data_IF_927864084908
#
_entry.id   IF_927864084908
#
_cell.length_a   1.000
_cell.length_b   1.000
_cell.length_c   1.000
_cell.angle_alpha   90.00
_cell.angle_beta   90.00
_cell.angle_gamma   90.00
#
_symmetry.space_group_name_H-M   'P 1'
#
loop_
_entity.id
_entity.type
_entity.pdbx_description
1 polymer ?
#
# COMPACT_ATOMS: atom_id res chain seq x y z
N UNK A 1 5.18 13.02 27.75
CA UNK A 1 6.21 11.90 27.60
C UNK A 1 6.73 12.38 26.00
N UNK A 2 8.20 11.29 26.51
CA UNK A 2 9.20 11.53 25.64
C UNK A 2 8.78 11.56 24.15
N UNK A 3 9.86 12.68 23.08
CA UNK A 3 10.27 12.17 21.86
C UNK A 3 9.96 10.77 21.24
N UNK A 4 10.01 9.37 22.27
CA UNK A 4 9.82 7.93 21.88
C UNK A 4 8.44 7.65 22.22
N UNK A 5 7.78 7.95 22.86
CA UNK A 5 6.25 7.55 23.28
C UNK A 5 5.44 6.96 22.21
N UNK A 6 5.72 7.54 21.04
CA UNK A 6 4.55 7.00 19.78
C UNK A 6 5.03 6.15 19.34
N UNK A 7 6.60 6.38 19.37
CA UNK A 7 7.49 5.09 18.45
C UNK A 7 7.15 3.69 19.43
N UNK A 8 7.47 3.66 20.94
CA UNK A 8 7.18 2.24 21.97
C UNK A 8 5.68 1.90 21.50
N UNK A 9 4.60 3.05 21.47
CA UNK A 9 3.39 2.70 21.57
C UNK A 9 3.37 1.86 20.16
N UNK A 10 3.41 2.48 19.14
CA UNK A 10 3.40 1.85 17.86
C UNK A 10 3.68 0.47 18.30
N UNK A 11 5.55 0.32 18.19
CA UNK A 11 5.63 -1.31 18.92
C UNK A 11 4.96 -1.72 19.51
N UNK A 12 4.53 -1.38 20.28
CA UNK A 12 3.42 -2.45 21.91
C UNK A 12 1.87 -2.89 21.08
N UNK A 13 2.06 -1.74 20.43
CA UNK A 13 0.43 -2.53 19.31
C UNK A 13 0.91 -3.52 18.22
N UNK A 14 2.07 -3.39 17.63
CA UNK A 14 2.28 -4.26 16.49
C UNK A 14 2.75 -6.03 16.79
N UNK A 15 3.07 -5.79 18.40
CA UNK A 15 3.39 -7.09 19.23
C UNK A 15 2.29 -7.10 19.87
N UNK A 16 1.05 -6.65 20.01
CA UNK A 16 -0.78 -7.25 20.27
C UNK A 16 -0.53 -6.84 21.82
N UNK A 17 0.54 -6.15 22.38
CA UNK A 17 0.80 -5.99 23.90
C UNK A 17 -0.05 -5.08 24.47
N UNK A 18 -1.59 -5.24 24.36
CA UNK A 18 -2.52 -4.29 25.13
C UNK A 18 -2.09 -3.55 26.10
N UNK A 19 -1.43 -4.44 27.12
CA UNK A 19 -1.44 -3.74 28.59
C UNK A 19 -0.26 -2.74 28.51
N UNK A 20 1.16 -2.85 27.88
CA UNK A 20 2.01 -1.94 27.67
C UNK A 20 1.25 -0.87 26.60
N UNK A 21 0.54 -0.99 25.69
CA UNK A 21 -0.15 -0.26 24.38
C UNK A 21 -1.18 1.36 25.22
N UNK A 22 -2.00 0.52 26.74
CA UNK A 22 -3.11 1.44 27.05
C UNK A 22 -2.24 2.10 28.36
N UNK A 23 -1.06 1.56 29.14
CA UNK A 23 -0.07 2.19 30.13
C UNK A 23 1.19 3.57 28.95
N UNK A 24 0.86 3.24 27.94
CA UNK A 24 1.68 4.51 27.54
C UNK A 24 0.99 5.03 26.51
N UNK A 25 -0.70 5.21 26.60
CA UNK A 25 -1.33 6.05 25.98
C UNK A 25 -1.34 7.08 27.33
N UNK A 26 -1.82 6.25 28.37
CA UNK A 26 -2.31 7.28 29.54
C UNK A 26 -1.32 7.85 29.96
N UNK A 27 0.12 7.76 29.48
CA UNK A 27 1.18 8.44 29.52
C UNK A 27 1.37 9.82 28.71
N UNK A 28 0.19 9.41 27.99
CA UNK A 28 0.46 10.82 26.79
C UNK A 28 1.29 10.20 25.57
N UNK A 29 1.48 8.65 25.24
CA UNK A 29 1.72 8.97 23.80
C UNK A 29 0.74 9.08 22.65
N UNK A 30 1.28 9.10 21.57
CA UNK A 30 0.89 9.45 20.39
C UNK A 30 0.35 8.62 19.84
N UNK A 31 -0.79 8.18 19.71
CA UNK A 31 -1.88 7.42 18.98
C UNK A 31 -1.45 7.59 17.45
N UNK A 32 -1.23 8.71 17.26
CA UNK A 32 -1.16 8.64 15.66
C UNK A 32 0.61 8.85 14.97
N UNK A 33 0.74 8.56 15.81
CA UNK A 33 2.54 8.52 15.50
C UNK A 33 2.62 7.96 14.53
N UNK A 34 3.31 8.14 13.37
CA UNK A 34 3.76 7.47 12.14
C UNK A 34 4.80 7.75 11.55
N UNK A 35 6.17 8.07 11.84
CA UNK A 35 7.48 8.43 11.33
C UNK A 35 8.00 7.20 10.98
N UNK A 36 9.12 7.29 9.81
CA UNK A 36 9.72 6.20 9.42
C UNK A 36 11.02 6.11 10.74
N UNK A 37 10.97 4.49 10.84
CA UNK A 37 12.34 4.07 11.84
C UNK A 37 12.75 3.12 11.47
N UNK A 38 13.58 2.47 12.14
CA UNK A 38 14.39 1.08 11.67
C UNK A 38 13.32 -0.53 11.93
N UNK A 39 12.36 -0.42 12.55
CA UNK A 39 11.48 -1.29 12.61
C UNK A 39 9.91 -1.13 11.59
N UNK A 40 9.86 0.24 11.56
CA UNK A 40 8.24 0.26 10.30
C UNK A 40 9.37 1.48 9.66
N UNK A 41 10.00 1.58 8.72
CA UNK A 41 10.69 1.95 7.76
C UNK A 41 9.48 2.81 6.76
N UNK A 42 8.68 2.30 6.59
CA UNK A 42 7.22 2.79 5.91
C UNK A 42 6.83 4.07 6.23
N UNK A 43 6.36 4.71 7.55
CA UNK A 43 5.79 5.43 8.40
C UNK A 43 4.17 5.05 8.45
N UNK A 44 4.23 3.73 9.04
CA UNK A 44 2.72 3.45 9.25
C UNK A 44 2.29 3.69 10.81
N UNK A 45 0.93 4.10 10.99
CA UNK A 45 0.44 4.56 12.23
C UNK A 45 0.02 2.71 13.24
N UNK A 46 0.18 2.97 14.28
CA UNK A 46 -0.24 1.52 14.75
C UNK A 46 -1.52 0.99 14.74
N UNK A 47 -2.46 1.75 14.36
CA UNK A 47 -3.72 0.95 14.04
C UNK A 47 -3.41 0.63 12.95
N UNK A 48 -2.83 1.08 11.31
CA UNK A 48 -2.45 0.45 10.44
C UNK A 48 -1.70 -1.27 10.77
N UNK A 49 -0.43 -1.76 11.62
CA UNK A 49 0.07 -2.15 12.14
C UNK A 49 -1.04 -3.14 12.79
N UNK A 50 -1.74 -2.62 13.59
CA UNK A 50 -3.07 -3.87 14.16
C UNK A 50 -3.64 -4.40 12.89
N UNK A 51 -3.98 -4.13 11.90
CA UNK A 51 -4.69 -4.53 10.65
C UNK A 51 -3.98 -5.21 9.85
N UNK A 52 -2.66 -4.99 10.07
CA UNK A 52 -1.47 -5.49 9.35
C UNK A 52 -1.61 -7.14 9.67
N UNK A 53 -1.62 -7.35 11.62
CA UNK A 53 -1.67 -8.50 12.21
C UNK A 53 -3.16 -9.08 12.14
N UNK A 54 -4.14 -8.43 11.29
CA UNK A 54 -5.36 -9.13 11.15
C UNK A 54 -6.28 -8.99 13.25
N UNK A 55 -5.71 -7.98 13.70
CA UNK A 55 -6.21 -7.98 15.04
C UNK A 55 -7.42 -6.91 15.76
N UNK A 56 -8.25 -8.02 14.74
CA UNK A 56 -9.48 -6.71 14.94
C UNK A 56 -9.70 -5.91 16.05
N UNK A 57 -9.40 -7.05 17.55
CA UNK A 57 -10.03 -6.29 19.06
C UNK A 57 -9.01 -5.15 18.86
N UNK A 58 -8.26 -5.38 19.13
CA UNK A 58 -6.76 -4.08 19.00
C UNK A 58 -7.44 -2.78 18.26
N UNK A 59 -7.64 -3.39 16.78
CA UNK A 59 -8.20 -2.33 16.08
C UNK A 59 -8.89 -1.20 16.31
N UNK A 60 -10.55 -2.21 16.99
CA UNK A 60 -11.65 -1.68 17.29
C UNK A 60 -11.39 -0.82 18.71
N UNK A 61 -10.33 -1.29 19.49
CA UNK A 61 -9.54 -0.24 20.75
C UNK A 61 -9.07 1.15 20.12
N UNK A 62 -8.67 0.81 19.82
CA UNK A 62 -7.47 1.92 19.05
C UNK A 62 -8.38 3.16 18.58
N UNK A 63 -9.56 2.54 17.51
CA UNK A 63 -10.36 3.47 17.44
C UNK A 63 -10.94 4.08 18.42
N UNK A 64 -11.98 2.99 19.45
CA UNK A 64 -12.28 4.05 20.71
C UNK A 64 -11.57 5.18 21.18
N UNK A 65 -9.92 4.82 21.01
CA UNK A 65 -9.10 5.69 21.74
C UNK A 65 -9.07 7.07 20.98
N UNK A 66 -9.61 6.88 19.72
CA UNK A 66 -9.39 8.64 19.06
C UNK A 66 -8.13 7.74 17.81
N UNK A 67 -7.82 6.76 17.25
CA UNK A 67 -6.62 6.77 16.18
C UNK A 67 -7.48 7.38 14.98
N UNK A 68 -6.83 8.19 14.29
CA UNK A 68 -7.17 8.52 12.99
C UNK A 68 -6.63 7.87 11.64
N UNK A 69 -7.47 6.51 11.55
CA UNK A 69 -7.75 5.60 10.55
C UNK A 69 -7.59 5.92 9.09
N UNK A 70 -7.43 7.47 8.73
CA UNK A 70 -7.34 8.04 7.55
C UNK A 70 -5.60 8.55 7.35
N UNK A 71 -4.85 8.07 8.17
CA UNK A 71 -3.15 8.95 8.22
C UNK A 71 -2.65 7.08 6.92
N UNK A 72 -2.03 7.89 5.73
CA UNK A 72 -1.29 6.40 4.87
C UNK A 72 0.07 6.47 5.51
N UNK A 73 0.66 5.59 5.16
CA UNK A 73 2.37 5.41 5.14
C UNK A 73 2.89 5.76 3.92
N UNK A 74 3.68 5.87 3.70
CA UNK A 74 4.62 5.95 2.75
C UNK A 74 4.32 5.30 1.54
N UNK A 75 3.92 4.56 1.40
CA UNK A 75 3.31 4.06 0.47
C UNK A 75 1.83 4.39 -0.12
N UNK A 76 1.55 4.74 0.35
CA UNK A 76 -0.23 5.23 0.37
C UNK A 76 -1.10 4.29 1.12
N UNK A 77 -0.52 3.09 1.76
CA UNK A 77 -1.18 2.15 2.41
C UNK A 77 -1.99 2.47 4.32
N UNK A 78 -2.82 2.78 4.47
CA UNK A 78 -4.00 3.03 5.72
C UNK A 78 -4.58 2.01 5.78
N UNK A 79 -5.38 1.74 7.38
CA UNK A 79 -6.29 0.80 7.85
C UNK A 79 -7.13 -0.40 6.71
N UNK A 80 -7.79 0.60 6.04
CA UNK A 80 -8.89 -0.43 5.42
C UNK A 80 -8.09 -0.67 3.83
N UNK A 81 -7.31 -0.07 2.96
CA UNK A 81 -6.47 -0.89 1.97
C UNK A 81 -5.43 -1.78 2.09
N UNK A 82 -5.25 -2.00 3.56
CA UNK A 82 -4.38 -3.13 4.04
C UNK A 82 -5.17 -4.19 4.47
N UNK A 83 -6.26 -3.90 5.37
CA UNK A 83 -7.27 -4.94 5.59
C UNK A 83 -7.97 -5.70 3.66
N UNK A 84 -7.94 -4.86 3.29
CA UNK A 84 -8.31 -5.57 1.09
C UNK A 84 -7.30 -6.14 1.18
N UNK A 85 -5.70 -5.57 1.30
CA UNK A 85 -4.28 -6.57 0.81
C UNK A 85 -4.57 -8.01 1.52
N UNK A 86 -5.06 -7.65 2.84
CA UNK A 86 -5.21 -9.32 3.84
C UNK A 86 -6.14 -9.95 3.44
N UNK A 87 -7.21 -9.73 2.22
CA UNK A 87 -8.11 -10.52 1.86
C UNK A 87 -9.43 -10.35 3.40
N UNK A 88 -9.05 -9.83 4.27
CA UNK A 88 -10.29 -9.77 5.52
C UNK A 88 -11.08 -9.11 5.48
N UNK A 89 -12.47 -9.59 4.68
CA UNK A 89 -13.83 -8.53 4.59
C UNK A 89 -14.00 -8.33 5.88
N UNK A 90 -14.14 -8.73 6.84
CA UNK A 90 -14.50 -8.22 8.48
C UNK A 90 -14.19 -7.02 8.87
N UNK A 91 -12.32 -7.03 8.55
CA UNK A 91 -11.91 -5.58 8.56
C UNK A 91 -12.29 -4.76 7.82
N UNK A 92 -12.16 -4.73 6.18
CA UNK A 92 -12.63 -3.92 5.44
C UNK A 92 -14.07 -3.07 5.79
N UNK A 93 -14.76 -4.06 5.81
CA UNK A 93 -16.45 -3.41 5.62
C UNK A 93 -16.34 -2.46 7.33
N UNK A 94 -15.77 -2.96 8.51
CA UNK A 94 -15.85 -1.94 9.60
C UNK A 94 -14.70 -0.65 9.41
N UNK A 95 -13.84 -0.91 8.80
CA UNK A 95 -12.97 0.33 8.32
C UNK A 95 -13.93 1.03 7.32
N UNK A 96 -14.12 0.53 6.44
CA UNK A 96 -15.14 0.95 4.78
C UNK A 96 -16.35 1.94 5.89
N UNK A 97 -17.13 1.45 6.80
CA UNK A 97 -18.03 1.93 7.90
C UNK A 97 -17.85 3.13 7.96
N UNK A 98 -16.49 3.46 8.63
CA UNK A 98 -15.76 4.84 9.42
C UNK A 98 -15.41 5.51 8.42
N UNK A 99 -15.00 5.63 7.22
CA UNK A 99 -14.30 6.56 6.34
C UNK A 99 -15.18 7.55 5.86
N UNK A 100 -14.82 8.53 5.45
CA UNK A 100 -15.18 9.22 4.21
C UNK A 100 -16.37 9.01 3.43
N UNK A 101 -17.58 8.75 3.18
CA UNK A 101 -17.90 8.46 2.01
C UNK A 101 -17.39 8.86 0.59
N UNK A 102 -16.82 9.55 0.32
CA UNK A 102 -16.28 9.96 -0.90
C UNK A 102 -14.79 9.13 -1.03
N UNK A 103 -13.95 8.93 -0.03
CA UNK A 103 -13.22 7.97 -0.34
C UNK A 103 -13.25 6.37 -1.05
N UNK A 104 -14.75 6.01 -0.92
CA UNK A 104 -15.79 4.93 -1.71
C UNK A 104 -16.04 5.19 -2.88
N UNK A 105 -16.03 6.30 -3.36
CA UNK A 105 -16.62 7.01 -4.53
C UNK A 105 -15.96 6.93 -5.54
N UNK A 106 -16.27 5.94 -7.20
CA UNK A 106 -15.90 6.04 -8.20
C UNK A 106 -15.26 7.23 -8.98
N UNK A 107 -16.14 8.35 -8.60
CA UNK A 107 -15.88 9.85 -9.33
C UNK A 107 -15.34 10.35 -8.79
N UNK A 108 -14.97 10.16 -7.60
CA UNK A 108 -13.94 11.40 -6.47
C UNK A 108 -12.35 10.51 -6.51
N UNK A 109 -12.48 8.96 -6.95
CA UNK A 109 -11.46 8.61 -7.09
C UNK A 109 -10.88 8.99 -8.59
N UNK A 110 -12.03 9.04 -9.88
CA UNK A 110 -11.41 9.56 -11.20
C UNK A 110 -10.95 10.93 -10.83
N UNK A 111 -11.65 12.03 -10.37
CA UNK A 111 -11.23 13.03 -10.12
C UNK A 111 -9.66 13.48 -9.35
N UNK A 112 -9.41 12.67 -8.23
CA UNK A 112 -8.20 11.96 -7.33
C UNK A 112 -6.97 11.70 -8.75
N UNK A 113 -7.56 10.62 -9.37
CA UNK A 113 -6.73 10.47 -10.66
C UNK A 113 -6.42 10.96 -11.71
N UNK A 114 -6.91 11.87 -12.18
CA UNK A 114 -7.38 13.06 -13.42
C UNK A 114 -5.71 13.39 -13.64
N UNK A 115 -4.95 14.19 -12.49
CA UNK A 115 -3.85 14.79 -12.91
C UNK A 115 -2.35 13.44 -13.42
N UNK A 116 -2.93 12.18 -13.27
CA UNK A 116 -2.22 10.94 -13.43
C UNK A 116 -2.08 10.64 -14.82
N UNK A 117 -2.89 11.12 -15.56
CA UNK A 117 -3.12 11.21 -17.51
C UNK A 117 -3.08 9.43 -17.53
N UNK A 118 -3.93 8.35 -16.82
CA UNK A 118 -3.74 7.30 -16.64
C UNK A 118 -4.37 7.22 -18.74
N UNK A 119 -4.00 5.84 -19.44
CA UNK A 119 -4.43 5.47 -20.37
C UNK A 119 -6.18 5.20 -20.20
N UNK A 120 -7.04 5.01 -21.24
CA UNK A 120 -8.61 4.71 -21.05
C UNK A 120 -8.76 3.00 -20.79
N UNK A 121 -7.17 2.42 -21.58
CA UNK A 121 -7.61 0.75 -21.45
C UNK A 121 -6.90 0.34 -20.54
N UNK A 122 -5.80 1.54 -19.61
CA UNK A 122 -5.34 0.68 -18.66
C UNK A 122 -6.86 1.44 -17.33
N UNK A 123 -7.29 2.34 -17.33
CA UNK A 123 -8.48 2.32 -16.34
C UNK A 123 -9.39 1.77 -16.41
N UNK A 124 -9.71 1.33 -17.72
CA UNK A 124 -11.00 0.16 -17.88
C UNK A 124 -10.54 -1.45 -17.34
N UNK A 125 -9.07 -1.38 -17.41
CA UNK A 125 -8.37 -2.66 -16.86
C UNK A 125 -8.57 -3.03 -15.52
N UNK A 126 -8.33 -1.93 -14.87
CA UNK A 126 -8.60 -1.56 -13.17
C UNK A 126 -9.81 -2.11 -13.07
N UNK A 127 -10.80 -1.63 -13.72
CA UNK A 127 -12.31 -1.55 -13.63
C UNK A 127 -12.49 -3.26 -13.73
N UNK A 128 -12.38 -3.58 -14.20
CA UNK A 128 -13.20 -5.24 -15.19
C UNK A 128 -12.62 -5.95 -15.50
N UNK A 129 -11.10 -5.79 -15.48
CA UNK A 129 -9.85 -6.92 -15.88
C UNK A 129 -9.73 -7.77 -15.14
N UNK A 130 -8.43 -8.74 -15.02
CA UNK A 130 -8.59 -9.37 -14.12
C UNK A 130 -7.18 -8.91 -13.20
N UNK A 131 -7.26 -8.70 -12.03
CA UNK A 131 -6.50 -8.19 -11.27
C UNK A 131 -5.29 -9.23 -11.00
N UNK A 132 -5.67 -10.56 -10.54
CA UNK A 132 -4.90 -11.55 -10.35
C UNK A 132 -4.28 -12.21 -11.99
N UNK A 133 -3.03 -11.49 -11.99
CA UNK A 133 -2.43 -12.12 -13.54
C UNK A 133 -1.40 -13.43 -12.76
N UNK A 134 -1.24 -13.99 -14.03
CA UNK A 134 -0.80 -15.80 -13.82
C UNK A 134 0.12 -16.17 -14.67
N UNK A 135 0.91 -16.77 -14.15
CA UNK A 135 2.28 -17.09 -14.95
C UNK A 135 3.39 -18.12 -14.47
N UNK A 136 2.77 -19.36 -14.53
CA UNK A 136 2.93 -20.46 -13.89
C UNK A 136 4.51 -20.98 -14.18
N UNK A 137 4.55 -20.77 -15.87
CA UNK A 137 5.68 -21.07 -16.32
C UNK A 137 6.52 -20.51 -16.02
N UNK A 138 7.02 -19.35 -15.43
CA UNK A 138 7.46 -18.18 -15.05
C UNK A 138 8.72 -18.57 -14.15
N UNK A 139 10.10 -18.38 -14.04
CA UNK A 139 11.12 -18.69 -12.60
C UNK A 139 10.52 -18.13 -11.81
N UNK A 140 10.74 -17.15 -11.59
CA UNK A 140 10.76 -16.01 -10.27
C UNK A 140 9.37 -15.43 -9.55
N UNK A 141 8.99 -15.15 -10.35
CA UNK A 141 7.46 -14.45 -9.87
C UNK A 141 6.60 -15.79 -11.07
N UNK A 142 5.85 -16.36 -10.53
CA UNK A 142 4.54 -16.77 -11.20
C UNK A 142 2.81 -16.01 -10.95
N UNK A 143 3.21 -14.83 -10.63
CA UNK A 143 1.60 -14.34 -10.26
C UNK A 143 1.89 -13.46 -9.79
N UNK A 144 1.35 -12.38 -10.28
CA UNK A 144 1.06 -10.98 -9.44
C UNK A 144 -0.42 -10.09 -9.17
N UNK A 145 -0.52 -9.53 -8.20
CA UNK A 145 -1.95 -9.39 -7.85
C UNK A 145 -2.03 -7.64 -8.13
N UNK A 146 -3.08 -6.92 -8.97
CA UNK A 146 -3.02 -5.35 -9.22
C UNK A 146 -4.07 -4.96 -7.96
N UNK A 147 -3.84 -3.43 -8.22
CA UNK A 147 -4.83 -3.06 -7.09
C UNK A 147 -6.08 -2.96 -8.65
N UNK A 148 -7.47 -3.19 -7.43
CA UNK A 148 -8.85 -2.51 -8.39
C UNK A 148 -8.26 -0.84 -8.44
N UNK A 149 -9.16 -0.31 -9.62
CA UNK A 149 -9.15 1.07 -10.00
C UNK A 149 -9.37 1.87 -8.36
N UNK A 150 -10.43 1.37 -7.37
CA UNK A 150 -10.51 1.98 -6.45
C UNK A 150 -9.43 1.91 -5.37
N UNK A 151 -8.49 1.12 -5.24
CA UNK A 151 -7.26 0.30 -4.49
C UNK A 151 -5.90 1.41 -4.91
N UNK A 152 -5.99 1.92 -5.89
CA UNK A 152 -4.96 2.49 -6.78
C UNK A 152 -4.11 3.39 -5.42
N UNK A 153 -2.44 3.62 -5.54
CA UNK A 153 -2.10 4.22 -4.50
C UNK A 153 -1.45 5.37 -4.88
N UNK A 154 -1.33 6.63 -4.23
CA UNK A 154 -0.87 7.71 -4.57
C UNK A 154 0.46 7.54 -3.64
N UNK A 155 1.94 7.57 -4.25
CA UNK A 155 3.01 7.80 -3.55
C UNK A 155 3.91 9.09 -4.12
N UNK A 156 4.98 9.05 -3.16
CA UNK A 156 5.98 9.95 -3.52
C UNK A 156 7.32 9.36 -3.61
N UNK A 157 8.24 9.39 -4.67
CA UNK A 157 9.58 9.02 -4.48
C UNK A 157 10.28 9.80 -5.45
N UNK A 158 11.40 10.39 -4.42
CA UNK A 158 12.47 11.57 -4.54
C UNK A 158 11.35 12.55 -4.93
N UNK A 159 10.37 12.89 -4.79
CA UNK A 159 9.73 14.23 -5.64
C UNK A 159 8.93 13.94 -6.38
N UNK A 160 8.45 12.90 -6.82
CA UNK A 160 7.98 12.40 -8.13
C UNK A 160 6.70 11.43 -7.42
N UNK A 161 5.62 12.46 -7.52
CA UNK A 161 4.45 11.67 -7.56
C UNK A 161 3.92 10.59 -8.57
N UNK A 162 3.67 9.28 -8.44
CA UNK A 162 3.57 7.90 -8.70
C UNK A 162 2.37 7.37 -8.44
N UNK A 163 1.58 6.54 -9.08
CA UNK A 163 0.36 5.49 -8.64
C UNK A 163 0.97 4.36 -8.25
N UNK A 164 1.32 3.51 -7.58
CA UNK A 164 1.38 1.88 -7.38
C UNK A 164 0.05 1.22 -7.87
N UNK A 165 0.41 0.26 -8.64
CA UNK A 165 -0.63 -0.41 -9.23
C UNK A 165 -0.75 -1.97 -8.93
N UNK A 166 0.09 -2.50 -8.23
CA UNK A 166 0.74 -3.24 -7.69
C UNK A 166 0.29 -3.52 -6.17
N UNK A 167 -0.62 -4.47 -5.99
CA UNK A 167 -0.74 -4.96 -4.25
C UNK A 167 0.16 -5.93 -3.89
N UNK A 168 0.43 -7.16 -4.71
CA UNK A 168 1.15 -8.26 -4.33
C UNK A 168 2.10 -8.70 -5.16
N UNK A 169 2.42 -9.79 -5.51
CA UNK A 169 3.34 -10.59 -6.36
C UNK A 169 4.53 -11.83 -5.73
N UNK A 170 4.40 -12.85 -6.39
CA UNK A 170 4.92 -14.34 -5.52
C UNK A 170 6.16 -13.85 -5.20
N UNK A 171 6.48 -14.49 -4.05
CA UNK A 171 7.45 -14.12 -3.38
C UNK A 171 8.76 -12.94 -3.31
N UNK A 172 7.96 -11.93 -3.78
CA UNK A 172 9.15 -10.48 -3.24
C UNK A 172 7.53 -9.71 -2.77
N UNK A 173 7.79 -9.29 -2.32
CA UNK A 173 7.19 -7.72 -1.42
C UNK A 173 7.57 -6.26 -1.46
N UNK A 174 9.20 -6.12 -2.12
CA UNK A 174 9.80 -5.17 -1.92
C UNK A 174 9.76 -4.58 -3.83
N UNK A 175 9.12 -5.34 -4.13
CA UNK A 175 9.04 -4.15 -5.60
C UNK A 175 7.56 -3.57 -5.65
N UNK A 176 7.78 -2.45 -6.31
CA UNK A 176 6.64 -1.55 -6.49
C UNK A 176 6.47 -1.72 -8.49
N UNK A 177 5.02 -1.71 -8.66
CA UNK A 177 5.04 -1.11 -9.95
C UNK A 177 4.11 -0.25 -10.28
N UNK A 178 4.35 0.77 -10.42
CA UNK A 178 4.54 1.89 -10.57
C UNK A 178 4.17 2.64 -11.67
N UNK A 179 3.27 3.42 -12.54
CA UNK A 179 2.63 4.39 -13.12
C UNK A 179 3.64 6.26 -13.04
N UNK A 180 4.12 6.24 -13.90
CA UNK A 180 4.69 7.57 -13.99
C UNK A 180 4.08 8.42 -15.21
N UNK A 181 3.13 9.34 -14.56
CA UNK A 181 2.45 10.43 -14.76
C UNK A 181 3.45 11.32 -16.28
N UNK A 182 4.13 11.49 -15.82
CA UNK A 182 5.79 12.24 -16.71
C UNK A 182 5.98 11.53 -17.95
N UNK A 183 6.19 10.20 -17.72
CA UNK A 183 6.64 9.29 -18.74
C UNK A 183 5.64 8.74 -19.28
N UNK A 184 4.37 8.92 -18.86
CA UNK A 184 2.92 7.90 -19.40
C UNK A 184 3.61 6.39 -19.62
N UNK A 185 4.96 5.98 -18.72
CA UNK A 185 5.23 4.55 -19.07
C UNK A 185 4.88 4.23 -17.58
N UNK A 186 5.20 2.55 -17.39
CA UNK A 186 5.61 1.88 -15.85
C UNK A 186 6.95 2.05 -15.94
N UNK A 187 7.20 1.99 -14.77
CA UNK A 187 8.62 1.95 -13.67
C UNK A 187 8.17 0.92 -12.69
N UNK A 188 9.39 0.77 -12.10
CA UNK A 188 9.63 -0.40 -11.25
C UNK A 188 10.23 0.34 -9.87
N UNK A 189 10.06 0.05 -8.80
CA UNK A 189 11.04 0.65 -7.56
C UNK A 189 11.29 -0.99 -6.66
N UNK A 190 12.57 -1.00 -6.88
CA UNK A 190 13.13 -1.75 -5.58
C UNK A 190 13.35 -0.82 -4.86
N UNK A 191 12.32 -1.44 -3.61
CA UNK A 191 12.69 -1.09 -2.30
C UNK A 191 13.87 -1.41 -1.27
N UNK A 192 14.19 -2.55 -1.24
CA UNK A 192 15.16 -2.98 -0.93
C UNK A 192 17.06 -2.39 -1.23
N UNK A 193 17.17 -2.43 -2.63
CA UNK A 193 18.62 -1.63 -3.07
C UNK A 193 18.22 -0.29 -3.16
N UNK A 194 16.78 0.68 -3.10
CA UNK A 194 16.53 2.12 -3.22
C UNK A 194 16.69 2.17 -4.83
N UNK A 195 16.62 1.67 -5.57
CA UNK A 195 16.67 1.95 -7.00
C UNK A 195 15.34 2.26 -7.83
N UNK A 196 15.22 2.74 -8.81
CA UNK A 196 14.22 2.99 -9.34
C UNK A 196 14.23 2.81 -11.23
N UNK A 197 13.42 2.09 -11.61
CA UNK A 197 13.73 2.27 -13.37
C UNK A 197 12.84 2.13 -14.53
N UNK A 198 12.93 2.29 -15.27
CA UNK A 198 11.58 2.35 -16.39
C UNK A 198 11.61 0.81 -16.68
N UNK A 199 10.41 0.64 -16.53
CA UNK A 199 9.44 -0.68 -17.17
C UNK A 199 9.00 -0.57 -18.67
N UNK A 200 8.08 -0.90 -19.05
CA UNK A 200 7.48 -0.30 -20.23
C UNK A 200 6.02 0.50 -20.57
N UNK A 201 5.52 0.67 -21.47
CA UNK A 201 3.93 1.59 -22.01
C UNK A 201 2.78 0.06 -20.96
N UNK A 202 2.12 0.90 -20.88
CA UNK A 202 1.14 0.12 -20.55
C UNK A 202 0.68 -1.15 -21.07
N UNK A 203 0.19 -1.14 -22.31
CA UNK A 203 0.03 -1.93 -23.93
C UNK A 203 0.97 -3.07 -23.77
N UNK A 204 2.49 -2.31 -23.84
CA UNK A 204 3.47 -3.89 -23.83
C UNK A 204 3.41 -4.59 -22.69
N UNK A 205 3.02 -4.35 -21.45
CA UNK A 205 3.45 -4.62 -19.92
C UNK A 205 2.40 -5.87 -20.41
N UNK A 206 0.88 -5.41 -20.27
CA UNK A 206 -0.32 -6.06 -20.11
C UNK A 206 -0.12 -7.25 -20.82
N UNK A 207 -0.04 -7.17 -22.23
CA UNK A 207 0.56 -8.01 -23.49
C UNK A 207 1.19 -9.27 -22.76
N UNK A 208 1.96 -9.20 -22.01
CA UNK A 208 3.12 -9.81 -21.29
C UNK A 208 4.04 -9.65 -20.12
N UNK A 209 2.81 -9.77 -19.14
CA UNK A 209 2.98 -9.07 -17.70
C UNK A 209 4.22 -10.09 -17.22
N UNK A 210 4.07 -10.96 -17.25
CA UNK A 210 5.19 -12.42 -16.72
C UNK A 210 6.44 -12.11 -17.31
N UNK A 211 6.76 -11.55 -18.29
CA UNK A 211 8.41 -11.43 -18.55
C UNK A 211 8.44 -10.42 -18.06
N UNK A 212 7.77 -8.76 -18.31
CA UNK A 212 8.40 -8.23 -17.65
C UNK A 212 8.90 -8.05 -15.98
N UNK A 213 7.61 -8.70 -15.47
CA UNK A 213 7.87 -8.89 -14.01
C UNK A 213 9.18 -9.64 -13.24
N UNK A 214 9.36 -10.98 -14.63
CA UNK A 214 10.46 -11.52 -14.12
C UNK A 214 11.61 -10.98 -14.37
N UNK A 215 11.52 -9.94 -15.41
CA UNK A 215 13.21 -9.42 -16.37
C UNK A 215 13.02 -8.62 -15.08
N UNK A 216 12.67 -7.87 -14.08
CA UNK A 216 12.84 -7.11 -13.13
C UNK A 216 13.36 -7.36 -11.84
N UNK A 217 13.28 -8.75 -11.93
CA UNK A 217 13.73 -9.32 -11.18
C UNK A 217 15.56 -10.02 -11.85
N UNK A 218 15.67 -10.02 -12.90
CA UNK A 218 16.78 -10.37 -13.68
C UNK A 218 18.03 -9.14 -13.92
N UNK A 219 17.24 -7.88 -13.34
CA UNK A 219 17.78 -7.03 -13.80
C UNK A 219 18.36 -6.44 -15.42
N UNK A 220 17.41 -7.26 -16.07
CA UNK A 220 16.87 -6.88 -17.28
C UNK A 220 17.09 -5.63 -17.77
N UNK A 221 16.39 -4.33 -16.86
CA UNK A 221 16.20 -3.06 -16.80
C UNK A 221 16.68 -2.26 -15.60
N UNK A 222 17.82 -2.75 -15.37
CA UNK A 222 18.99 -1.62 -15.12
C UNK A 222 19.59 -1.08 -15.75
N UNK A 223 19.55 0.33 -15.99
CA UNK A 223 20.27 0.80 -16.78
C UNK A 223 21.43 1.88 -16.18
#
# INVERSE_FOLDING_TARGET
MDKFGGEAFRAAVSEGNTKLARLLLEKGADINYHKPDMVFPNASTAVTEAVRHKNLPMVRWLIEQGADITIADKYGDRPYTVAVQNKNQELADYLKALEPEEWHNEQEKLRQLMPYKLPAKLVEYLKTGPLRLEFPEQKWVKWAELYSFMDVQEMTWKRKKLLSLMAAMDNYSDYLLLWSPRDKKLWYLDIEHEEFHPLAKWDDFIADPGRYLNGMIEGEFEE
#
